data_IF_473333142574
#
_entry.id   IF_473333142574
#
_cell.length_a   1.000
_cell.length_b   1.000
_cell.length_c   1.000
_cell.angle_alpha   90.00
_cell.angle_beta   90.00
_cell.angle_gamma   90.00
#
_symmetry.space_group_name_H-M   'P 1'
#
loop_
_entity.id
_entity.type
_entity.pdbx_description
1 polymer ?
#
# COMPACT_ATOMS: atom_id res chain seq x y z
N UNK A 1 -3.59 14.04 16.22
CA UNK A 1 -3.75 12.39 15.63
C UNK A 1 -4.14 11.99 14.26
N UNK A 2 -3.79 11.32 14.07
CA UNK A 2 -4.34 10.33 12.38
C UNK A 2 -5.78 10.26 12.83
N UNK A 3 -6.69 10.24 12.13
CA UNK A 3 -8.19 9.55 12.00
C UNK A 3 -7.74 7.88 11.67
N UNK A 4 -6.90 7.26 11.16
CA UNK A 4 -6.96 5.99 10.62
C UNK A 4 -6.16 5.00 11.78
N UNK A 5 -4.84 5.25 12.18
CA UNK A 5 -4.29 4.54 13.39
C UNK A 5 -5.05 5.07 14.88
N UNK A 6 -5.05 4.05 15.84
CA UNK A 6 -5.24 3.68 16.56
C UNK A 6 -4.36 5.20 17.63
N UNK A 7 -2.97 5.27 17.58
CA UNK A 7 -2.24 5.95 18.27
C UNK A 7 -1.33 6.68 17.35
N UNK A 8 0.25 7.20 18.18
CA UNK A 8 1.16 7.77 17.22
C UNK A 8 2.27 6.50 16.75
N UNK A 9 2.72 5.68 17.43
CA UNK A 9 3.45 4.50 17.46
C UNK A 9 2.98 3.88 16.38
N UNK A 10 1.71 3.54 16.07
CA UNK A 10 0.97 2.93 14.98
C UNK A 10 1.89 3.70 13.98
N UNK A 11 1.38 4.89 14.07
CA UNK A 11 1.55 5.92 12.75
C UNK A 11 3.32 5.85 12.14
N UNK A 12 4.17 5.78 13.27
CA UNK A 12 5.51 5.69 13.34
C UNK A 12 6.12 4.70 12.97
N UNK A 13 5.22 3.75 12.85
CA UNK A 13 5.70 2.09 12.53
C UNK A 13 5.34 2.26 11.12
N UNK A 14 3.90 2.56 10.31
CA UNK A 14 3.66 3.08 8.82
C UNK A 14 4.52 3.38 8.80
N UNK A 15 4.88 4.75 9.00
CA UNK A 15 5.94 6.07 8.30
C UNK A 15 7.87 4.92 8.54
N UNK A 16 7.87 4.22 9.16
CA UNK A 16 9.22 2.76 9.31
C UNK A 16 9.21 2.33 7.82
N UNK A 17 8.00 1.27 7.68
CA UNK A 17 7.67 0.24 7.19
C UNK A 17 7.85 0.69 5.39
N UNK A 18 7.60 1.80 5.42
CA UNK A 18 7.25 2.66 4.10
C UNK A 18 8.68 2.71 3.92
N UNK A 19 9.35 3.41 4.66
CA UNK A 19 10.75 3.96 4.55
C UNK A 19 11.93 2.91 4.30
N UNK A 20 11.42 1.51 4.86
CA UNK A 20 11.90 0.33 4.80
C UNK A 20 11.91 -0.14 3.59
N UNK A 21 10.76 -0.46 2.61
CA UNK A 21 10.23 -0.35 1.68
C UNK A 21 10.85 0.75 0.68
N UNK A 22 10.91 1.75 1.21
CA UNK A 22 11.45 2.45 -0.06
C UNK A 22 12.92 2.34 -0.31
N UNK A 23 14.11 1.60 0.49
CA UNK A 23 15.17 1.32 0.41
C UNK A 23 14.88 -0.35 -0.05
N UNK A 24 14.78 -1.13 -0.02
CA UNK A 24 14.88 -2.45 -0.81
C UNK A 24 13.10 -2.56 -0.74
N UNK A 25 12.91 -3.33 -2.41
CA UNK A 25 11.65 -3.35 -3.00
C UNK A 25 11.12 -4.98 -2.48
N UNK A 26 11.97 -5.91 -2.26
CA UNK A 26 11.85 -6.86 -1.65
C UNK A 26 11.68 -7.04 -0.26
N UNK A 27 11.46 -6.19 1.07
CA UNK A 27 10.87 -6.08 2.18
C UNK A 27 9.66 -5.88 2.44
N UNK A 28 9.55 -7.36 3.67
CA UNK A 28 8.36 -7.53 3.96
C UNK A 28 7.92 -6.87 4.91
N UNK A 29 6.83 -6.15 5.30
CA UNK A 29 6.69 -5.34 6.37
C UNK A 29 5.92 -5.87 7.46
N UNK A 30 5.32 -5.41 8.94
CA UNK A 30 4.70 -5.60 9.78
C UNK A 30 3.59 -5.48 9.75
N UNK A 31 2.60 -6.24 10.31
CA UNK A 31 0.86 -5.88 9.68
C UNK A 31 0.95 -4.22 10.59
N UNK A 32 -0.01 -2.60 10.28
CA UNK A 32 -0.32 -1.95 10.47
C UNK A 32 -1.87 -2.10 11.04
N UNK A 33 -2.55 -1.67 12.40
CA UNK A 33 -3.05 -1.73 13.06
C UNK A 33 -4.36 -0.39 12.75
N UNK A 34 -5.32 -0.24 11.75
CA UNK A 34 -6.24 0.41 11.10
C UNK A 34 -7.37 0.79 12.03
N UNK A 35 -7.74 1.48 13.05
CA UNK A 35 -8.93 2.33 13.55
C UNK A 35 -10.35 2.87 13.32
N UNK A 36 -10.42 2.32 12.03
CA UNK A 36 -11.37 2.53 10.76
C UNK A 36 -10.53 2.13 9.41
N UNK A 37 -11.68 1.20 9.36
CA UNK A 37 -11.68 0.72 7.66
C UNK A 37 -11.41 1.85 6.77
N UNK A 38 -9.71 1.53 6.37
CA UNK A 38 -9.83 2.07 4.45
C UNK A 38 -10.40 0.78 3.50
N UNK A 39 -10.63 1.57 2.40
CA UNK A 39 -11.01 0.56 1.72
C UNK A 39 -9.83 -0.42 0.55
N UNK A 40 -9.93 -1.47 0.11
CA UNK A 40 -9.19 -2.00 -0.92
C UNK A 40 -8.59 -0.86 -1.80
N UNK A 41 -9.66 -0.03 -2.50
CA UNK A 41 -9.33 1.05 -3.44
C UNK A 41 -8.18 2.13 -3.10
N UNK A 42 -8.80 2.41 -1.61
CA UNK A 42 -7.39 3.11 -0.55
C UNK A 42 -6.66 3.35 -0.45
N UNK A 43 -5.89 1.81 -0.18
CA UNK A 43 -4.42 1.12 -0.11
C UNK A 43 -4.23 0.38 -1.08
N UNK A 44 -4.62 0.66 -2.35
CA UNK A 44 -3.75 0.20 -3.30
C UNK A 44 -3.92 1.83 -4.29
N UNK A 45 -4.34 2.60 -4.16
CA UNK A 45 -3.76 3.88 -4.68
C UNK A 45 -2.66 4.72 -3.26
N UNK A 46 -2.54 4.03 -2.09
CA UNK A 46 -1.69 4.44 -1.40
C UNK A 46 0.02 3.65 -1.99
N UNK A 47 -0.42 2.63 -2.16
CA UNK A 47 1.09 2.13 -2.68
C UNK A 47 1.29 2.28 -3.96
N UNK A 48 0.40 2.55 -4.89
CA UNK A 48 0.95 2.42 -6.18
C UNK A 48 1.38 3.85 -6.38
N UNK A 49 0.49 5.30 -5.77
CA UNK A 49 1.51 5.98 -5.53
C UNK A 49 3.00 6.63 -5.28
N UNK A 50 3.65 5.71 -3.79
CA UNK A 50 4.56 5.65 -3.63
C UNK A 50 5.45 4.66 -4.66
N UNK A 51 4.75 3.81 -5.23
CA UNK A 51 5.81 2.56 -5.96
C UNK A 51 5.94 3.01 -7.45
N UNK A 52 4.95 4.18 -7.67
CA UNK A 52 5.34 5.09 -9.34
C UNK A 52 6.57 5.60 -8.87
N UNK A 53 6.87 6.68 -8.10
CA UNK A 53 7.78 7.65 -7.33
C UNK A 53 8.88 6.82 -7.03
N UNK A 54 8.89 5.69 -6.84
CA UNK A 54 10.62 5.13 -6.35
C UNK A 54 10.09 4.13 -8.32
N UNK A 55 9.61 3.95 -9.14
CA UNK A 55 9.77 3.54 -10.40
C UNK A 55 9.75 1.87 -10.62
N UNK A 56 8.98 1.61 -11.45
CA UNK A 56 9.09 0.24 -12.08
C UNK A 56 10.32 -0.80 -12.41
N UNK A 57 11.18 0.41 -13.05
CA UNK A 57 13.00 0.25 -13.34
C UNK A 57 13.71 -0.26 -11.95
N UNK A 58 13.00 0.17 -11.06
CA UNK A 58 14.14 -0.10 -9.95
C UNK A 58 13.27 -1.06 -8.70
N UNK A 59 12.15 -2.36 -9.68
CA UNK A 59 11.52 -3.23 -8.78
C UNK A 59 9.93 -3.01 -8.04
N UNK A 60 9.63 -1.75 -7.91
CA UNK A 60 8.64 -1.35 -7.79
C UNK A 60 7.55 -1.43 -8.56
N UNK A 61 7.36 -2.62 -9.23
CA UNK A 61 6.71 -3.15 -9.94
C UNK A 61 4.99 -3.42 -9.46
N UNK A 62 3.69 -3.72 -10.28
CA UNK A 62 2.68 -4.27 -9.36
C UNK A 62 2.76 -5.34 -8.58
N UNK A 63 3.70 -6.21 -8.57
CA UNK A 63 3.83 -7.46 -7.82
C UNK A 63 4.76 -7.02 -6.62
N UNK A 64 5.64 -6.25 -6.23
CA UNK A 64 5.82 -5.39 -5.35
C UNK A 64 5.00 -4.50 -4.44
N UNK A 65 4.03 -3.89 -5.05
CA UNK A 65 2.97 -3.51 -4.61
C UNK A 65 1.76 -4.66 -3.93
N UNK A 66 1.63 -5.31 -4.48
CA UNK A 66 0.62 -6.59 -4.03
C UNK A 66 1.29 -7.29 -2.49
N UNK A 67 2.58 -7.53 -2.65
CA UNK A 67 3.07 -8.14 -1.68
C UNK A 67 3.45 -7.39 -0.13
N UNK A 68 3.77 -6.15 -0.72
CA UNK A 68 3.75 -4.92 0.16
C UNK A 68 2.55 -4.63 1.18
N UNK A 69 1.53 -4.61 0.67
CA UNK A 69 0.10 -3.98 0.64
C UNK A 69 -0.64 -4.89 1.82
N UNK A 70 -0.30 -6.33 1.00
CA UNK A 70 -1.15 -7.22 1.46
C UNK A 70 -0.34 -7.73 2.91
N UNK A 71 1.01 -7.83 3.31
CA UNK A 71 1.69 -8.06 4.22
C UNK A 71 1.78 -7.26 5.26
N UNK A 72 1.18 -5.74 5.00
CA UNK A 72 1.04 -4.65 6.04
C UNK A 72 -0.45 -4.47 6.05
N UNK A 73 -1.52 -4.55 5.47
CA UNK A 73 -3.02 -4.53 5.84
C UNK A 73 -3.67 -6.21 5.60
N UNK A 74 -3.22 -7.08 6.38
CA UNK A 74 -3.81 -8.34 5.86
C UNK A 74 -5.24 -8.45 5.95
N UNK A 75 -6.15 -7.95 7.16
CA UNK A 75 -7.35 -8.01 7.18
C UNK A 75 -8.02 -7.01 6.15
N UNK A 76 -7.43 -6.18 5.26
CA UNK A 76 -8.18 -5.14 4.26
C UNK A 76 -7.86 -6.40 3.25
N UNK A 77 -7.09 -6.29 3.55
CA UNK A 77 -6.38 -7.42 1.32
C UNK A 77 -6.92 -8.87 1.50
N UNK A 78 -7.27 -9.50 2.90
CA UNK A 78 -7.82 -11.20 2.30
C UNK A 78 -8.19 -11.66 1.30
N UNK A 79 -9.34 -11.04 0.86
CA UNK A 79 -10.57 -10.84 -0.06
C UNK A 79 -10.09 -10.54 -1.29
N UNK A 80 -9.11 -10.28 -1.53
CA UNK A 80 -8.40 -9.83 -2.87
C UNK A 80 -7.48 -10.44 -3.51
N UNK A 81 -7.87 -10.69 -4.95
CA UNK A 81 -6.88 -11.28 -5.81
C UNK A 81 -5.55 -10.74 -5.83
N UNK A 82 -4.14 -11.69 -6.21
CA UNK A 82 -3.08 -11.00 -6.36
C UNK A 82 -2.91 -9.64 -7.59
N UNK A 83 -3.46 -10.42 -8.63
CA UNK A 83 -4.08 -10.16 -10.17
C UNK A 83 -4.27 -8.64 -9.87
N UNK A 84 -5.48 -8.28 -9.06
CA UNK A 84 -6.27 -7.10 -8.86
C UNK A 84 -5.83 -6.09 -8.28
N UNK A 85 -4.71 -6.49 -7.45
CA UNK A 85 -4.10 -5.43 -7.49
C UNK A 85 -2.48 -5.24 -8.31
N UNK A 86 -1.74 -6.01 -8.56
CA UNK A 86 -0.70 -6.33 -9.39
C UNK A 86 -1.17 -5.04 -10.89
N UNK A 87 -2.10 -5.61 -11.20
CA UNK A 87 -2.24 -4.70 -12.32
C UNK A 87 -3.40 -3.75 -12.06
N UNK A 88 -3.23 -2.86 -10.78
CA UNK A 88 -3.38 -1.92 -10.34
C UNK A 88 -3.29 -0.69 -11.12
N UNK A 89 -3.83 0.33 -12.10
CA UNK A 89 -3.41 1.39 -12.47
C UNK A 89 -4.06 2.78 -11.93
N UNK A 90 -3.80 3.61 -11.28
CA UNK A 90 -4.82 4.44 -11.16
C UNK A 90 -4.62 5.83 -12.46
N UNK A 91 -6.02 5.67 -12.93
CA UNK A 91 -6.19 6.74 -14.16
C UNK A 91 -7.00 7.85 -13.54
N UNK A 92 -6.89 8.83 -13.12
CA UNK A 92 -7.25 10.32 -12.90
C UNK A 92 -8.43 10.94 -13.42
N UNK A 93 -8.43 10.02 -14.76
CA UNK A 93 -9.40 10.63 -15.85
C UNK A 93 -10.08 9.77 -16.40
N UNK A 94 -11.56 9.49 -15.95
CA UNK A 94 -12.71 8.93 -16.35
C UNK A 94 -13.62 9.24 -16.06
N UNK A 95 -14.01 10.73 -15.97
CA UNK A 95 -14.84 11.47 -16.12
C UNK A 95 -15.43 11.20 -17.70
N UNK A 96 -16.88 10.77 -17.47
CA UNK A 96 -17.25 10.36 -18.58
C UNK A 96 -17.74 11.76 -19.77
N UNK A 97 -17.02 11.55 -21.20
CA UNK A 97 -17.22 12.78 -21.89
C UNK A 97 -17.92 12.39 -22.84
#
# INVERSE_FOLDING_TARGET
>A
MSPFVYDNEELENLCEEVRHWSEEYTYTPIPIRLKQRLTTLDLRHFVWNIGERLGTKNGYNGYAHADFIRAMFPDVMKDIEQDSIHNFKFQPNKVAS
#
